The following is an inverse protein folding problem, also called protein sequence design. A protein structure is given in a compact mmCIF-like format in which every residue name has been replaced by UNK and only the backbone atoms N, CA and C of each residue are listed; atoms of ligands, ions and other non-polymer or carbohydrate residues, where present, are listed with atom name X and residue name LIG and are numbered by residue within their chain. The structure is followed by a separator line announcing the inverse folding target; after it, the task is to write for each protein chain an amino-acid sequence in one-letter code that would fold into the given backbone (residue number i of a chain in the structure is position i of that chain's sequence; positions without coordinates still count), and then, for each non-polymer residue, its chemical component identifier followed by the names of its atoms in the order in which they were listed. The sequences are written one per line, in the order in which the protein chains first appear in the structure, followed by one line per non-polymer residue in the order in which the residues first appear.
data_IF_959024706914
#
_entry.id   IF_959024706914
#
_cell.length_a   1.000
_cell.length_b   1.000
_cell.length_c   1.000
_cell.angle_alpha   90.00
_cell.angle_beta   90.00
_cell.angle_gamma   90.00
#
_symmetry.space_group_name_H-M   'P 1'
#
loop_
_entity.id
_entity.type
_entity.pdbx_description
1 polymer ?
#
# COMPACT_ATOMS: atom_id res chain seq x y z
N UNK A 1 36.42 27.78 39.04
CA UNK A 1 35.96 26.26 38.51
C UNK A 1 34.85 26.96 37.89
N UNK A 2 34.54 26.12 36.58
CA UNK A 2 33.59 26.55 35.87
C UNK A 2 32.56 25.89 36.11
N UNK A 3 31.21 26.97 36.59
CA UNK A 3 29.84 26.32 36.95
C UNK A 3 29.12 25.15 35.80
N UNK A 4 29.17 24.14 36.04
CA UNK A 4 28.59 23.27 34.51
C UNK A 4 27.00 23.32 34.93
N UNK A 5 26.30 23.84 34.54
CA UNK A 5 25.45 23.73 35.03
C UNK A 5 24.27 22.45 34.64
N UNK A 6 24.05 21.44 35.44
CA UNK A 6 24.40 20.07 35.25
C UNK A 6 22.80 19.43 34.35
N UNK A 7 21.79 20.47 34.89
CA UNK A 7 20.28 20.75 34.07
C UNK A 7 20.60 20.70 32.43
N UNK A 8 21.49 21.94 31.89
CA UNK A 8 21.63 22.26 30.63
C UNK A 8 22.61 21.23 29.59
N UNK A 9 23.45 20.25 30.65
CA UNK A 9 23.84 19.06 30.08
C UNK A 9 23.20 17.96 30.30
N UNK A 10 21.91 17.66 31.17
CA UNK A 10 21.25 16.52 30.90
C UNK A 10 20.10 16.85 29.96
N UNK A 11 19.81 18.30 29.79
CA UNK A 11 18.79 18.39 28.55
C UNK A 11 19.72 18.42 26.59
N UNK A 12 20.69 18.47 27.20
CA UNK A 12 21.89 17.97 25.69
C UNK A 12 22.04 17.33 25.47
N UNK A 13 22.08 15.84 26.30
CA UNK A 13 21.96 14.46 26.37
C UNK A 13 20.87 13.86 25.70
N UNK A 14 19.69 14.42 26.33
CA UNK A 14 17.74 14.53 26.11
C UNK A 14 17.81 14.81 24.83
N UNK A 15 18.26 15.77 24.12
CA UNK A 15 17.68 16.17 22.76
C UNK A 15 19.42 15.20 21.75
N UNK A 16 20.42 15.10 21.73
CA UNK A 16 21.15 14.39 21.52
C UNK A 16 20.50 12.65 21.34
N UNK A 17 19.79 12.29 22.38
CA UNK A 17 19.37 10.68 22.83
C UNK A 17 18.32 10.89 21.54
N UNK A 18 17.45 11.64 21.61
CA UNK A 18 16.12 11.31 20.65
C UNK A 18 16.21 11.93 19.10
N UNK A 19 17.48 12.84 19.13
CA UNK A 19 17.84 13.10 17.59
C UNK A 19 18.53 12.26 16.87
N UNK A 20 19.33 11.53 17.90
CA UNK A 20 19.70 9.96 16.79
C UNK A 20 18.85 9.27 16.94
N UNK A 21 17.97 9.06 17.66
CA UNK A 21 16.95 7.68 17.14
C UNK A 21 16.19 8.20 16.20
N UNK A 22 15.48 9.37 16.10
CA UNK A 22 15.18 9.65 15.24
C UNK A 22 15.30 9.79 13.62
N UNK A 23 16.98 9.96 13.62
CA UNK A 23 17.76 9.58 12.34
C UNK A 23 17.79 8.77 12.34
N UNK A 24 17.73 7.45 13.14
CA UNK A 24 17.81 6.07 12.85
C UNK A 24 16.95 5.24 12.08
N UNK A 25 15.70 5.69 12.88
CA UNK A 25 14.31 5.55 11.75
C UNK A 25 14.14 6.63 11.21
N UNK A 26 14.32 7.30 10.54
CA UNK A 26 14.63 8.00 8.79
C UNK A 26 15.22 7.36 8.01
N UNK A 27 16.16 6.42 8.04
CA UNK A 27 17.30 5.55 7.82
C UNK A 27 16.86 4.49 7.63
N UNK A 28 15.84 4.12 8.38
CA UNK A 28 15.18 2.53 8.19
C UNK A 28 13.76 2.95 7.63
N UNK A 29 13.01 3.52 7.81
CA UNK A 29 12.23 4.27 6.90
C UNK A 29 12.64 4.01 5.43
N UNK A 30 13.68 4.79 4.87
CA UNK A 30 14.47 4.87 3.67
C UNK A 30 14.59 3.57 3.17
N UNK A 31 15.83 2.58 4.23
CA UNK A 31 15.88 1.53 3.73
C UNK A 31 14.62 0.61 2.87
N UNK A 32 13.02 0.76 3.96
CA UNK A 32 12.24 -0.11 3.60
C UNK A 32 11.97 0.98 2.08
N UNK A 33 11.57 1.80 1.98
CA UNK A 33 11.46 2.48 0.98
C UNK A 33 12.35 1.64 -0.17
N UNK A 34 13.68 2.12 -0.31
CA UNK A 34 14.97 1.50 -1.22
C UNK A 34 14.23 0.10 -1.20
N UNK A 35 13.97 -0.69 -0.97
CA UNK A 35 13.17 -2.58 -0.90
C UNK A 35 12.24 -1.95 -1.57
N UNK A 36 11.66 -1.76 -0.99
CA UNK A 36 10.38 -1.31 -2.01
C UNK A 36 10.08 -1.48 -3.39
N UNK A 37 10.93 -0.01 -3.87
CA UNK A 37 11.57 0.35 -4.64
C UNK A 37 11.86 -0.56 -6.00
N UNK A 38 12.96 -1.83 -5.32
CA UNK A 38 13.91 -2.49 -5.40
C UNK A 38 12.70 -3.76 -6.30
N UNK A 39 12.07 -4.20 -5.07
CA UNK A 39 11.25 -4.91 -5.44
C UNK A 39 10.28 -4.46 -6.85
N UNK A 40 9.73 -3.53 -6.48
CA UNK A 40 8.71 -3.55 -7.63
C UNK A 40 9.16 -3.44 -9.15
N UNK A 41 10.79 -2.71 -9.31
CA UNK A 41 11.43 -2.65 -10.37
C UNK A 41 12.27 -4.22 -10.81
N UNK A 42 12.05 -4.89 -9.73
CA UNK A 42 12.69 -6.82 -10.46
C UNK A 42 11.60 -7.20 -10.43
N UNK A 43 10.71 -7.45 -9.52
CA UNK A 43 9.72 -8.54 -9.30
C UNK A 43 8.45 -7.13 -9.14
N UNK A 44 7.81 -7.00 -10.29
CA UNK A 44 6.47 -6.20 -10.85
C UNK A 44 5.31 -6.99 -10.38
N UNK A 45 4.79 -6.47 -9.69
CA UNK A 45 3.90 -7.27 -9.48
C UNK A 45 2.95 -7.08 -10.37
N UNK A 46 2.43 -7.73 -11.36
CA UNK A 46 1.46 -7.72 -11.72
C UNK A 46 0.14 -7.88 -10.92
N UNK A 47 0.26 -6.28 -10.40
CA UNK A 47 -1.29 -6.37 -10.03
C UNK A 47 -2.77 -5.72 -10.66
N UNK A 48 -3.12 -6.97 -11.01
CA UNK A 48 -4.67 -6.53 -12.17
C UNK A 48 -4.70 -5.10 -11.34
N UNK A 49 -4.71 -3.81 -12.61
CA UNK A 49 -4.79 -2.57 -12.28
C UNK A 49 -6.53 -2.82 -11.63
N UNK A 50 -6.49 -2.76 -10.30
CA UNK A 50 -7.52 -2.22 -10.02
C UNK A 50 -7.91 -1.38 -10.08
N UNK A 51 -8.68 -1.09 -11.42
CA UNK A 51 -9.32 0.08 -11.61
C UNK A 51 -10.76 -0.34 -10.64
N UNK A 52 -10.21 1.11 -9.54
CA UNK A 52 -11.70 1.80 -9.40
C UNK A 52 -12.11 2.59 -10.60
N UNK A 53 -13.09 1.09 -10.82
CA UNK A 53 -13.89 1.61 -11.87
C UNK A 53 -14.91 2.55 -11.01
N UNK A 54 -14.98 3.83 -11.77
CA UNK A 54 -16.27 4.86 -11.07
C UNK A 54 -17.10 3.55 -10.96
N UNK A 55 -17.84 3.62 -10.12
CA UNK A 55 -19.13 3.20 -9.98
C UNK A 55 -20.11 3.16 -11.65
N UNK A 56 -20.38 2.41 -12.06
CA UNK A 56 -20.91 2.32 -13.37
C UNK A 56 -22.30 2.32 -12.53
N UNK A 57 -23.32 3.13 -13.37
CA UNK A 57 -24.74 2.88 -13.18
C UNK A 57 -25.17 1.33 -13.03
N UNK A 58 -25.66 1.00 -12.37
CA UNK A 58 -26.58 -0.15 -11.87
C UNK A 58 -27.48 -0.69 -12.66
N UNK A 59 -27.20 -0.21 -14.06
CA UNK A 59 -27.96 -0.71 -15.04
C UNK A 59 -27.25 -1.43 -15.67
N UNK A 60 -26.19 -1.21 -15.67
CA UNK A 60 -25.28 -1.66 -16.57
C UNK A 60 -24.98 -3.26 -16.22
N UNK A 61 -24.29 -3.29 -15.04
CA UNK A 61 -24.28 -4.59 -14.29
C UNK A 61 -25.62 -5.75 -14.28
N UNK A 62 -26.69 -5.23 -14.37
CA UNK A 62 -27.80 -5.96 -14.17
C UNK A 62 -28.08 -6.09 -15.47
N UNK A 63 -27.10 -5.99 -17.20
CA UNK A 63 -27.41 -6.11 -17.99
C UNK A 63 -26.69 -6.41 -19.17
N UNK A 64 -25.28 -6.94 -17.59
CA UNK A 64 -24.37 -8.12 -18.24
C UNK A 64 -24.45 -9.18 -16.92
N UNK A 65 -25.53 -9.23 -16.29
CA UNK A 65 -25.99 -10.24 -15.08
C UNK A 65 -26.78 -10.89 -15.78
N UNK A 66 -27.99 -10.61 -16.53
CA UNK A 66 -28.96 -10.96 -17.57
C UNK A 66 -27.90 -11.56 -18.90
N UNK A 67 -27.75 -10.93 -19.01
CA UNK A 67 -26.80 -11.78 -20.29
C UNK A 67 -25.61 -12.76 -20.12
N UNK A 68 -25.33 -12.99 -18.54
CA UNK A 68 -24.54 -14.44 -18.24
C UNK A 68 -25.04 -15.55 -17.88
N UNK A 69 -26.70 -14.89 -17.79
CA UNK A 69 -27.56 -15.69 -17.30
C UNK A 69 -27.91 -16.75 -18.17
N UNK A 70 -28.47 -15.84 -19.35
CA UNK A 70 -29.08 -16.22 -20.78
C UNK A 70 -27.72 -17.51 -21.69
N UNK A 71 -26.50 -16.45 -21.53
CA UNK A 71 -25.36 -17.48 -22.18
C UNK A 71 -25.29 -19.06 -21.29
N UNK A 72 -25.28 -19.10 -19.79
CA UNK A 72 -25.35 -19.83 -19.16
C UNK A 72 -26.59 -21.54 -19.23
N UNK A 73 -27.98 -20.70 -19.84
CA UNK A 73 -29.04 -21.66 -19.59
C UNK A 73 -29.05 -21.82 -21.63
N UNK A 74 -28.23 -20.88 -22.55
CA UNK A 74 -28.13 -21.60 -23.56
C UNK A 74 -27.17 -22.20 -24.05
N UNK A 75 -25.82 -22.47 -23.05
CA UNK A 75 -24.76 -23.83 -22.89
C UNK A 75 -25.31 -25.00 -22.44
N UNK A 76 -26.51 -24.70 -21.11
CA UNK A 76 -27.19 -25.97 -20.62
C UNK A 76 -27.80 -26.56 -21.78
N UNK A 77 -28.46 -26.07 -22.32
CA UNK A 77 -29.59 -26.49 -23.38
C UNK A 77 -28.58 -27.14 -24.53
N UNK A 78 -27.79 -26.50 -25.26
CA UNK A 78 -27.17 -27.02 -25.92
C UNK A 78 -26.48 -28.30 -25.89
N UNK A 79 -25.99 -28.20 -24.39
CA UNK A 79 -25.25 -29.93 -24.13
C UNK A 79 -26.19 -30.77 -23.49
N UNK A 80 -27.42 -30.52 -23.36
CA UNK A 80 -28.68 -31.59 -23.07
C UNK A 80 -29.07 -31.77 -24.48
N UNK A 81 -29.26 -31.36 -25.65
CA UNK A 81 -29.55 -31.88 -26.38
C UNK A 81 -28.70 -33.12 -27.59
#
# INVERSE_FOLDING_TARGET
MAEVNYIAEAFKFMVLGMGVVFLFLIVLVQLIKLQAKLINKYFPETTPKSSVTPVSSTSDDEQRTVAAIIAAVAEFRKNKS
#
